data_IF_051301244724
#
_entry.id   IF_051301244724
#
_cell.length_a   1.000
_cell.length_b   1.000
_cell.length_c   1.000
_cell.angle_alpha   90.00
_cell.angle_beta   90.00
_cell.angle_gamma   90.00
#
_symmetry.space_group_name_H-M   'P 1'
#
loop_
_entity.id
_entity.type
_entity.pdbx_description
1 polymer ?
#
# COMPACT_ATOMS: atom_id res chain seq x y z
N UNK A 1 -25.85 2.01 -24.83
CA UNK A 1 -24.45 1.70 -25.19
C UNK A 1 -23.56 2.25 -23.55
N UNK A 2 -23.58 1.62 -22.12
CA UNK A 2 -22.90 1.95 -21.02
C UNK A 2 -21.36 2.12 -21.09
N UNK A 3 -20.79 3.12 -20.88
CA UNK A 3 -19.69 3.88 -20.86
C UNK A 3 -19.19 2.98 -19.44
N UNK A 4 -18.08 1.93 -19.55
CA UNK A 4 -17.82 1.25 -18.44
C UNK A 4 -16.18 2.05 -18.57
N UNK A 5 -16.21 2.74 -16.77
CA UNK A 5 -15.05 3.75 -16.69
C UNK A 5 -13.65 2.47 -15.86
N UNK A 6 -12.99 2.88 -16.88
CA UNK A 6 -11.41 2.24 -16.47
C UNK A 6 -10.45 2.82 -16.01
N UNK A 7 -9.93 2.66 -14.86
CA UNK A 7 -9.06 2.61 -14.35
C UNK A 7 -7.52 1.82 -14.52
N UNK A 8 -6.25 2.86 -15.21
CA UNK A 8 -4.83 1.77 -15.07
C UNK A 8 -4.24 2.44 -14.63
N UNK A 9 -3.40 2.17 -13.84
CA UNK A 9 -2.04 2.63 -13.37
C UNK A 9 -0.72 1.58 -13.67
N UNK A 10 0.50 1.80 -13.89
CA UNK A 10 1.52 1.45 -13.64
C UNK A 10 2.55 1.56 -12.75
N UNK A 11 2.71 1.20 -11.47
CA UNK A 11 3.72 1.89 -10.23
C UNK A 11 4.99 0.52 -10.13
N UNK A 12 6.21 1.41 -10.10
CA UNK A 12 7.31 0.73 -9.68
C UNK A 12 7.11 0.31 -8.25
N UNK A 13 7.41 -0.82 -7.71
CA UNK A 13 7.16 -1.26 -6.40
C UNK A 13 8.73 -1.33 -6.04
N UNK A 14 9.59 -0.63 -4.88
CA UNK A 14 11.15 -0.70 -4.39
C UNK A 14 11.54 -2.33 -4.65
N UNK A 15 11.00 -3.11 -3.99
CA UNK A 15 11.29 -4.35 -3.82
C UNK A 15 11.09 -5.06 -4.98
N UNK A 16 10.67 -4.73 -6.11
CA UNK A 16 11.00 -5.65 -7.34
C UNK A 16 10.70 -4.45 -8.56
N UNK A 17 11.98 -4.64 -9.24
CA UNK A 17 12.10 -3.85 -10.65
C UNK A 17 11.11 -3.79 -11.90
N UNK A 18 10.31 -4.86 -11.14
CA UNK A 18 9.05 -5.34 -12.41
C UNK A 18 7.96 -4.03 -12.06
N UNK A 19 7.83 -3.57 -13.32
CA UNK A 19 6.13 -2.32 -13.35
C UNK A 19 4.79 -3.19 -12.93
N UNK A 20 4.70 -2.99 -11.78
CA UNK A 20 2.99 -3.30 -11.42
C UNK A 20 2.20 -3.14 -11.79
N UNK A 21 1.28 -3.09 -12.76
CA UNK A 21 0.18 -2.89 -13.24
C UNK A 21 -0.98 -3.31 -12.97
N UNK A 22 -1.70 -2.16 -12.21
CA UNK A 22 -3.25 -2.37 -11.79
C UNK A 22 -4.00 -1.72 -12.53
N UNK A 23 -5.27 -2.59 -13.08
CA UNK A 23 -6.38 -2.33 -13.74
C UNK A 23 -7.55 -2.69 -12.63
N UNK A 24 -8.87 -1.63 -12.95
CA UNK A 24 -10.38 -1.44 -12.46
C UNK A 24 -11.24 -1.21 -13.35
N UNK A 25 -11.72 -1.96 -13.75
CA UNK A 25 -12.83 -1.98 -14.84
C UNK A 25 -14.40 -1.67 -13.82
N UNK A 26 -14.95 -0.57 -13.53
CA UNK A 26 -16.33 -0.47 -13.34
C UNK A 26 -17.52 -0.66 -14.36
N UNK A 27 -18.22 -2.16 -14.34
CA UNK A 27 -19.24 -2.34 -14.72
C UNK A 27 -20.55 -1.88 -14.42
N UNK A 28 -22.36 -2.54 -14.70
CA UNK A 28 -23.09 -2.00 -14.10
C UNK A 28 -23.15 -2.88 -12.88
N UNK A 29 -23.21 -4.22 -12.91
CA UNK A 29 -23.09 -5.19 -11.93
C UNK A 29 -21.91 -5.60 -11.00
N UNK A 30 -21.19 -5.43 -11.26
CA UNK A 30 -20.06 -5.81 -11.16
C UNK A 30 -18.33 -5.05 -11.09
N UNK A 31 -17.80 -5.64 -10.38
CA UNK A 31 -16.15 -4.79 -10.65
C UNK A 31 -15.09 -6.53 -11.47
N UNK A 32 -14.34 -5.35 -11.94
CA UNK A 32 -13.83 -6.27 -12.87
C UNK A 32 -12.16 -5.78 -12.31
N UNK A 33 -11.08 -6.61 -11.30
CA UNK A 33 -9.67 -6.13 -10.94
C UNK A 33 -8.73 -6.89 -11.78
N UNK A 34 -7.80 -6.39 -12.12
CA UNK A 34 -6.37 -7.25 -12.03
C UNK A 34 -5.30 -6.37 -11.15
N UNK A 35 -4.96 -7.56 -10.18
CA UNK A 35 -3.59 -6.59 -9.51
C UNK A 35 -2.58 -7.34 -9.52
N UNK A 36 -1.40 -6.62 -10.09
CA UNK A 36 -0.36 -7.89 -10.75
C UNK A 36 0.17 -8.30 -11.76
N UNK A 37 1.16 -9.28 -11.70
CA UNK A 37 1.13 -9.88 -13.07
C UNK A 37 0.46 -10.78 -13.35
N UNK A 38 -0.43 -11.13 -12.97
CA UNK A 38 -1.99 -12.18 -13.28
C UNK A 38 -3.10 -11.47 -14.23
N UNK A 39 -2.46 -12.54 -15.53
CA UNK A 39 -3.50 -12.20 -16.85
C UNK A 39 -5.21 -12.18 -16.50
N UNK A 40 -5.42 -12.87 -15.29
CA UNK A 40 -7.29 -13.54 -15.62
C UNK A 40 -7.15 -11.92 -14.36
N UNK A 41 -8.50 -11.42 -14.51
CA UNK A 41 -9.17 -10.67 -14.37
C UNK A 41 -10.42 -11.35 -13.61
N UNK A 42 -9.96 -10.53 -12.26
CA UNK A 42 -10.81 -10.87 -11.22
C UNK A 42 -12.61 -10.46 -10.93
N UNK A 43 -13.51 -10.96 -10.51
CA UNK A 43 -14.84 -10.37 -10.46
C UNK A 43 -15.45 -10.01 -9.07
N UNK A 44 -15.61 -9.05 -8.77
CA UNK A 44 -16.79 -8.76 -7.58
C UNK A 44 -17.67 -8.07 -7.94
N UNK A 45 -18.92 -8.55 -7.18
CA UNK A 45 -20.34 -8.02 -7.39
C UNK A 45 -20.29 -7.40 -6.50
N UNK A 46 -20.83 -5.94 -6.90
CA UNK A 46 -21.42 -5.02 -5.77
C UNK A 46 -22.05 -5.05 -4.68
N UNK A 47 -22.89 -6.31 -4.57
CA UNK A 47 -23.59 -6.79 -3.49
C UNK A 47 -23.07 -7.46 -2.78
N UNK A 48 -21.52 -7.28 -2.73
CA UNK A 48 -20.46 -8.13 -1.88
C UNK A 48 -19.51 -6.69 -1.24
N UNK A 49 -19.74 -5.60 -1.70
CA UNK A 49 -19.49 -5.12 -1.50
C UNK A 49 -19.66 -3.83 -0.17
N UNK A 50 -18.97 -3.68 0.23
CA UNK A 50 -20.14 -2.81 1.35
C UNK A 50 -19.70 -1.25 1.01
N UNK A 51 -18.36 -0.68 1.05
CA UNK A 51 -17.33 0.12 1.33
C UNK A 51 -15.86 0.10 0.52
N UNK A 52 -15.54 1.46 -0.56
CA UNK A 52 -14.09 1.12 -0.76
C UNK A 52 -13.46 2.22 -0.26
N UNK A 53 -12.38 1.76 0.51
CA UNK A 53 -11.41 2.45 1.34
C UNK A 53 -9.97 2.60 0.67
N UNK A 54 -9.00 4.00 1.18
CA UNK A 54 -7.60 3.93 0.71
C UNK A 54 -7.12 3.49 2.39
N UNK A 55 -6.12 2.66 1.92
CA UNK A 55 -4.80 1.74 3.05
C UNK A 55 -3.49 2.81 2.22
N UNK A 56 -2.97 3.71 3.14
CA UNK A 56 -1.47 3.97 2.91
C UNK A 56 -0.48 2.58 3.45
N UNK A 57 0.70 2.46 2.25
CA UNK A 57 1.37 1.64 2.45
C UNK A 57 2.80 1.90 2.83
N UNK A 58 2.90 1.65 3.36
CA UNK A 58 5.04 2.57 3.82
C UNK A 58 5.85 1.24 3.82
N UNK A 59 6.26 -0.10 2.63
CA UNK A 59 6.93 -0.87 2.92
C UNK A 59 8.47 -0.53 3.38
N UNK A 60 8.78 0.47 2.72
CA UNK A 60 10.77 0.97 3.19
C UNK A 60 10.68 1.26 4.87
N UNK A 61 9.21 1.78 5.48
CA UNK A 61 9.14 2.39 6.66
C UNK A 61 9.30 0.63 7.52
N UNK A 62 8.13 -0.09 7.32
CA UNK A 62 8.55 -1.40 8.25
C UNK A 62 9.88 -1.85 7.66
N UNK A 63 10.35 -2.37 6.40
CA UNK A 63 11.70 -2.90 6.43
C UNK A 63 13.13 -2.33 7.10
N UNK A 64 13.24 -1.04 7.07
CA UNK A 64 13.76 -0.33 8.16
C UNK A 64 13.98 -0.62 9.29
N UNK A 65 12.71 -0.21 9.94
CA UNK A 65 12.37 -0.84 11.71
C UNK A 65 12.85 -1.91 11.73
N UNK A 66 12.36 -3.31 11.40
CA UNK A 66 13.01 -4.28 10.87
C UNK A 66 14.26 -4.71 10.93
N UNK A 67 15.13 -4.34 10.37
CA UNK A 67 16.78 -4.13 10.31
C UNK A 67 17.49 -3.61 11.64
N UNK A 68 16.52 -2.08 11.51
CA UNK A 68 17.12 -1.19 12.79
C UNK A 68 16.82 -2.09 14.08
N UNK A 69 15.54 -2.51 14.65
CA UNK A 69 15.77 -3.82 15.91
C UNK A 69 16.53 -4.61 15.62
N UNK A 70 16.81 -5.71 14.38
CA UNK A 70 17.85 -6.70 14.53
C UNK A 70 19.24 -6.33 14.99
N UNK A 71 19.39 -5.14 14.48
CA UNK A 71 21.27 -4.34 14.84
C UNK A 71 21.12 -4.10 15.98
N UNK A 72 19.80 -3.64 16.69
CA UNK A 72 19.97 -3.23 17.61
C UNK A 72 20.42 -4.11 18.86
N UNK A 73 19.43 -5.13 19.04
CA UNK A 73 19.18 -6.99 19.24
C UNK A 73 20.99 -7.05 19.16
N UNK A 74 21.41 -7.68 17.74
CA UNK A 74 22.73 -7.73 18.01
C UNK A 74 23.70 -7.16 18.34
N UNK A 75 23.89 -5.88 17.93
CA UNK A 75 24.71 -5.42 19.29
C UNK A 75 24.64 -5.19 21.00
N UNK A 76 23.45 -5.11 21.45
CA UNK A 76 22.74 -5.37 22.68
C UNK A 76 23.55 -6.71 23.25
N UNK A 77 23.52 -7.45 22.06
CA UNK A 77 23.96 -9.05 22.50
C UNK A 77 25.52 -9.04 22.68
N UNK A 78 26.24 -8.36 21.64
CA UNK A 78 27.83 -8.31 21.50
C UNK A 78 28.38 -7.73 22.60
N UNK A 79 27.76 -6.14 22.62
CA UNK A 79 28.26 -5.42 23.76
C UNK A 79 27.88 -5.36 25.08
N UNK A 80 26.85 -6.40 25.18
CA UNK A 80 26.46 -5.88 26.93
C UNK A 80 27.23 -6.06 27.86
N UNK A 81 28.33 -6.62 27.73
CA UNK A 81 29.79 -6.63 28.89
C UNK A 81 30.37 -5.44 28.76
N UNK A 82 30.40 -4.44 28.03
CA UNK A 82 31.59 -3.10 27.54
C UNK A 82 31.60 -2.09 27.10
N UNK A 83 30.27 -1.91 26.73
CA UNK A 83 29.60 -1.16 25.71
C UNK A 83 29.63 0.09 27.01
N UNK A 84 30.00 1.59 26.55
CA UNK A 84 29.94 2.47 27.30
C UNK A 84 28.87 3.18 27.36
N UNK A 85 28.03 3.78 28.62
CA UNK A 85 26.16 4.16 28.48
C UNK A 85 25.95 5.11 27.03
N UNK A 86 27.22 5.53 26.82
CA UNK A 86 26.53 6.60 25.49
C UNK A 86 26.56 5.83 24.11
N UNK A 87 26.61 4.85 24.01
CA UNK A 87 26.88 4.05 23.19
C UNK A 87 25.66 3.93 22.44
N UNK A 88 24.17 3.11 23.05
CA UNK A 88 22.71 3.16 22.93
C UNK A 88 22.05 4.59 22.38
N UNK A 89 22.64 5.83 23.37
CA UNK A 89 21.99 7.09 23.06
C UNK A 89 22.39 7.14 21.46
N UNK A 90 23.87 7.15 21.19
CA UNK A 90 24.18 7.52 19.66
C UNK A 90 23.70 6.77 18.54
N UNK A 91 23.53 5.36 18.87
CA UNK A 91 23.01 4.58 18.40
C UNK A 91 21.36 4.79 17.75
N UNK A 92 20.52 5.43 18.79
CA UNK A 92 19.29 5.79 18.66
C UNK A 92 19.30 7.52 17.83
N UNK A 93 19.72 8.04 18.24
CA UNK A 93 19.44 9.48 17.89
C UNK A 93 20.33 9.20 15.95
N UNK A 94 21.40 8.05 15.90
CA UNK A 94 21.95 7.73 14.16
C UNK A 94 20.46 7.05 13.39
N UNK A 95 19.46 6.12 14.47
CA UNK A 95 18.41 5.77 14.03
C UNK A 95 17.09 6.81 13.66
N UNK A 96 16.90 7.99 14.50
CA UNK A 96 16.03 8.15 14.36
C UNK A 96 16.21 9.37 13.14
N UNK A 97 17.47 9.43 12.82
CA UNK A 97 17.60 10.62 11.40
C UNK A 97 17.76 9.54 10.35
N UNK A 98 18.19 8.81 10.22
CA UNK A 98 17.81 7.38 9.27
C UNK A 98 16.31 7.43 9.21
N UNK A 99 15.86 7.20 10.28
CA UNK A 99 14.20 6.97 9.86
C UNK A 99 13.38 7.88 9.44
N UNK A 100 14.04 9.49 9.95
CA UNK A 100 13.16 10.64 9.39
C UNK A 100 13.59 11.23 7.67
N UNK A 101 14.82 10.65 7.39
CA UNK A 101 15.04 10.70 5.80
C UNK A 101 14.43 9.49 4.98
N UNK A 102 14.20 8.49 5.69
CA UNK A 102 13.29 7.65 5.10
C UNK A 102 11.38 7.86 4.98
N UNK A 103 11.38 8.26 5.72
CA UNK A 103 9.86 8.77 5.89
C UNK A 103 9.49 10.12 4.67
N UNK A 104 10.74 10.95 4.59
CA UNK A 104 10.70 12.36 3.84
C UNK A 104 10.78 11.74 2.21
N UNK A 105 11.85 10.61 2.30
CA UNK A 105 12.02 10.28 0.76
C UNK A 105 11.09 9.36 0.03
N UNK A 106 9.92 8.48 1.25
CA UNK A 106 9.55 7.25 0.39
C UNK A 106 8.08 7.71 0.04
N UNK A 107 8.36 7.12 -1.51
CA UNK A 107 7.38 7.23 -2.32
C UNK A 107 6.45 6.45 -1.64
N UNK A 108 5.13 7.26 -0.78
CA UNK A 108 3.90 6.17 -0.72
C UNK A 108 3.61 5.26 -1.71
N UNK A 109 2.94 4.13 -1.55
CA UNK A 109 1.74 3.34 -1.70
C UNK A 109 0.75 3.48 -1.83
N UNK A 110 -0.48 3.77 -2.28
CA UNK A 110 -2.13 3.89 -2.18
C UNK A 110 -2.64 2.44 -2.47
N UNK A 111 -2.89 1.77 -1.45
CA UNK A 111 -3.66 0.60 -1.95
C UNK A 111 -5.28 1.06 -1.42
N UNK A 112 -6.11 0.90 -2.29
CA UNK A 112 -7.59 1.07 -2.73
C UNK A 112 -7.86 -0.76 -2.14
N UNK A 113 -9.05 -0.95 -1.06
CA UNK A 113 -9.28 -2.38 -0.32
C UNK A 113 -11.30 -1.87 -0.27
N UNK A 114 -11.34 -2.88 -0.50
CA UNK A 114 -12.98 -3.36 -0.33
C UNK A 114 -13.33 -3.57 1.00
N UNK A 115 -14.11 -3.18 1.72
CA UNK A 115 -14.67 -3.37 3.22
C UNK A 115 -15.56 -4.64 2.95
N UNK A 116 -15.32 -5.74 3.69
CA UNK A 116 -15.77 -6.66 4.13
C UNK A 116 -15.33 -7.92 3.56
N UNK A 117 -14.43 -7.97 2.53
CA UNK A 117 -13.55 -8.83 2.28
C UNK A 117 -11.76 -8.38 2.75
N UNK A 118 -11.66 -7.38 2.46
CA UNK A 118 -10.49 -6.68 2.56
C UNK A 118 -9.44 -7.12 1.69
N UNK A 119 -10.08 -7.21 0.53
CA UNK A 119 -9.08 -7.22 -0.77
C UNK A 119 -8.95 -6.17 -1.16
N UNK A 120 -7.35 -6.13 -1.80
CA UNK A 120 -6.61 -5.16 -2.56
C UNK A 120 -6.98 -5.30 -4.01
N UNK A 121 -7.84 -4.24 -4.14
CA UNK A 121 -8.35 -4.22 -6.07
C UNK A 121 -7.26 -3.26 -6.61
N UNK A 122 -6.91 -2.40 -6.40
CA UNK A 122 -5.87 -1.23 -7.15
C UNK A 122 -4.86 -0.82 -6.14
N UNK A 123 -3.42 -0.39 -6.96
CA UNK A 123 -2.43 0.04 -6.19
C UNK A 123 -1.84 1.01 -7.12
N UNK A 124 -1.66 2.20 -6.27
CA UNK A 124 -1.32 3.34 -6.98
C UNK A 124 -0.01 4.06 -5.62
N UNK A 125 1.18 4.87 -7.05
CA UNK A 125 1.70 6.01 -6.22
C UNK A 125 1.02 7.17 -6.10
N UNK A 126 -0.04 7.35 -6.85
CA UNK A 126 -0.33 8.96 -6.82
C UNK A 126 -2.23 8.61 -5.34
N UNK A 127 -2.05 9.38 -5.22
CA UNK A 127 -3.24 9.36 -4.22
C UNK A 127 -4.48 10.13 -4.85
N UNK A 128 -4.43 11.00 -5.52
CA UNK A 128 -5.67 11.63 -6.50
C UNK A 128 -6.17 10.51 -6.69
N UNK A 129 -5.42 9.48 -7.59
CA UNK A 129 -6.54 8.29 -8.79
C UNK A 129 -6.58 7.37 -7.26
N UNK A 130 -6.19 6.94 -6.14
CA UNK A 130 -6.69 6.91 -5.44
C UNK A 130 -7.89 6.78 -5.14
N UNK A 131 -7.96 7.94 -4.56
CA UNK A 131 -9.24 8.84 -3.82
C UNK A 131 -10.55 8.96 -5.31
N UNK A 132 -10.19 8.97 -6.75
CA UNK A 132 -10.93 9.03 -7.43
C UNK A 132 -11.43 7.63 -8.07
N UNK A 133 -10.64 6.76 -7.60
CA UNK A 133 -10.96 5.47 -8.11
C UNK A 133 -12.31 4.72 -6.85
N UNK A 134 -11.74 5.13 -5.58
CA UNK A 134 -12.60 5.17 -4.43
C UNK A 134 -13.71 5.69 -4.34
N UNK A 135 -13.82 7.40 -5.09
CA UNK A 135 -15.10 7.95 -5.26
C UNK A 135 -16.05 7.35 -6.19
N UNK A 136 -15.83 6.79 -7.38
CA UNK A 136 -16.31 6.34 -8.29
C UNK A 136 -17.00 4.94 -8.00
N UNK A 137 -16.24 4.23 -7.03
CA UNK A 137 -16.58 3.40 -6.11
C UNK A 137 -18.25 3.10 -5.47
N UNK A 138 -17.58 3.95 -4.71
CA UNK A 138 -18.61 4.76 -3.39
C UNK A 138 -20.12 4.83 -4.45
N UNK A 139 -19.97 6.45 -5.27
CA UNK A 139 -21.08 6.52 -6.21
C UNK A 139 -21.93 5.50 -6.58
N UNK A 140 -20.90 4.68 -7.67
CA UNK A 140 -22.10 3.62 -8.10
C UNK A 140 -22.80 2.80 -6.88
N UNK A 141 -22.16 2.09 -5.92
CA UNK A 141 -22.60 1.63 -5.46
C UNK A 141 -23.99 2.22 -4.53
N UNK A 142 -23.67 3.69 -4.19
CA UNK A 142 -25.36 4.32 -4.15
C UNK A 142 -26.44 4.32 -5.00
N UNK A 143 -25.69 4.67 -6.39
CA UNK A 143 -27.05 4.19 -7.02
C UNK A 143 -27.26 2.92 -6.98
N UNK A 144 -26.79 2.20 -6.70
CA UNK A 144 -27.21 0.93 -6.88
C UNK A 144 -28.22 0.55 -5.07
N UNK A 145 -28.20 0.92 -4.22
CA UNK A 145 -28.61 0.93 -2.90
C UNK A 145 -30.09 1.51 -3.28
N UNK A 146 -30.94 2.78 -4.05
CA UNK A 146 -31.48 3.19 -4.16
C UNK A 146 -32.73 2.09 -4.99
#
# INVERSE_FOLDING_TARGET
MQSSVVFSVCTKTFISSSQQKSKVILDENHLLYRLRRRFIHRKIYYKEIYQAHIVRINHLFYFASTIFLLLQGLIYFVAFHEAPPLYPVLSFILFLLFFIGILINEKCLYSVRVKQMEIEIFLTSKRKEAKALVKAINETLEEQRE
#
